data_IF_866529015929
#
_entry.id   IF_866529015929
#
_cell.length_a   1.000
_cell.length_b   1.000
_cell.length_c   1.000
_cell.angle_alpha   90.00
_cell.angle_beta   90.00
_cell.angle_gamma   90.00
#
_symmetry.space_group_name_H-M   'P 1'
#
loop_
_entity.id
_entity.type
_entity.pdbx_description
1 polymer ?
#
# COMPACT_ATOMS: atom_id res chain seq x y z
N UNK A 1 -57.68 28.80 5.10
CA UNK A 1 -56.90 27.98 4.27
C UNK A 1 -56.33 28.76 3.53
N UNK A 2 -54.96 27.56 4.07
CA UNK A 2 -53.58 28.32 3.38
C UNK A 2 -53.07 27.48 3.31
N UNK A 3 -52.47 26.56 2.10
CA UNK A 3 -51.44 25.55 1.81
C UNK A 3 -49.74 25.91 2.20
N UNK A 4 -49.12 25.20 3.04
CA UNK A 4 -47.53 25.56 3.13
C UNK A 4 -46.77 24.42 2.37
N UNK A 5 -46.31 24.98 1.53
CA UNK A 5 -45.68 24.27 0.58
C UNK A 5 -44.02 23.62 0.88
N UNK A 6 -44.20 22.56 1.21
CA UNK A 6 -42.67 22.29 1.69
C UNK A 6 -42.03 22.44 0.67
N UNK A 7 -40.85 23.10 0.70
CA UNK A 7 -39.72 22.61 -0.53
C UNK A 7 -38.60 21.95 0.37
N UNK A 8 -38.38 20.59 -0.67
CA UNK A 8 -37.30 20.01 0.03
C UNK A 8 -36.36 20.08 -0.41
N UNK A 9 -35.33 20.20 0.28
CA UNK A 9 -34.13 20.58 -0.78
C UNK A 9 -33.20 19.45 -0.89
N UNK A 10 -32.75 18.86 -1.92
CA UNK A 10 -32.16 18.27 -2.42
C UNK A 10 -30.94 18.51 -2.35
N UNK A 11 -29.54 18.37 -1.00
CA UNK A 11 -28.02 18.45 -0.82
C UNK A 11 -27.91 17.86 -1.80
N UNK A 12 -27.52 17.93 -3.27
CA UNK A 12 -26.43 17.15 -3.74
C UNK A 12 -25.26 17.02 -3.21
N UNK A 13 -24.42 15.75 -2.78
CA UNK A 13 -23.06 15.86 -2.26
C UNK A 13 -22.39 15.72 -3.49
N UNK A 14 -21.71 16.58 -3.85
CA UNK A 14 -20.82 16.91 -5.12
C UNK A 14 -19.37 15.61 -4.63
N UNK A 15 -19.35 14.52 -5.77
CA UNK A 15 -17.98 13.67 -5.69
C UNK A 15 -17.33 14.71 -5.73
N UNK A 16 -16.36 15.27 -4.96
CA UNK A 16 -15.26 15.94 -5.63
C UNK A 16 -14.14 14.77 -6.58
N UNK A 17 -14.25 15.13 -7.38
CA UNK A 17 -13.72 13.66 -9.12
C UNK A 17 -12.79 14.15 -8.65
N UNK A 18 -12.08 13.46 -7.77
CA UNK A 18 -9.58 13.92 -7.79
C UNK A 18 -9.71 12.44 -6.93
N UNK A 19 -10.12 11.65 -6.74
CA UNK A 19 -9.75 10.32 -6.51
C UNK A 19 -8.63 9.64 -6.82
N UNK A 20 -7.54 9.98 -7.31
CA UNK A 20 -6.63 9.50 -7.74
C UNK A 20 -6.25 8.12 -6.43
N UNK A 21 -7.31 7.01 -6.66
CA UNK A 21 -6.70 6.34 -6.09
C UNK A 21 -5.66 4.83 -6.22
N UNK A 22 -4.43 5.50 -5.96
CA UNK A 22 -3.14 4.84 -6.37
C UNK A 22 -3.35 3.08 -6.17
N UNK A 23 -2.93 2.14 -6.78
CA UNK A 23 -2.66 0.73 -6.60
C UNK A 23 -2.16 0.68 -5.23
N UNK A 24 -2.92 -0.15 -4.15
CA UNK A 24 -1.98 -0.07 -3.28
C UNK A 24 -3.45 -0.11 -2.00
N UNK A 25 -3.40 -0.21 -0.68
CA UNK A 25 -4.15 -0.05 -0.02
C UNK A 25 -4.12 1.33 0.71
N UNK A 26 -5.10 2.24 0.95
CA UNK A 26 -5.48 3.29 1.34
C UNK A 26 -6.24 3.47 2.99
N UNK A 27 -5.90 4.26 3.53
CA UNK A 27 -6.57 4.40 4.71
C UNK A 27 -5.57 5.76 5.31
N UNK A 28 -6.66 6.07 6.46
CA UNK A 28 -6.26 7.31 7.28
C UNK A 28 -6.85 6.76 8.80
N UNK A 29 -5.94 7.29 9.54
CA UNK A 29 -5.54 7.36 11.24
C UNK A 29 -5.67 8.93 11.69
N UNK A 30 -6.36 8.98 12.43
CA UNK A 30 -6.16 10.95 12.80
C UNK A 30 -6.01 11.87 11.35
N UNK A 31 -4.99 12.76 11.70
CA UNK A 31 -4.29 13.58 10.93
C UNK A 31 -3.28 12.85 9.51
N UNK A 32 -3.11 11.40 9.62
CA UNK A 32 -2.42 10.77 8.82
C UNK A 32 -2.75 10.28 7.58
N UNK A 33 -2.20 10.00 6.76
CA UNK A 33 -3.37 9.33 5.38
C UNK A 33 -2.25 8.41 5.21
N UNK A 34 -2.31 7.53 5.10
CA UNK A 34 -1.74 5.96 4.43
C UNK A 34 -2.18 5.79 3.24
N UNK A 35 -1.21 5.39 2.13
CA UNK A 35 -1.30 5.40 0.73
C UNK A 35 -0.32 4.24 0.27
N UNK A 36 -0.62 3.88 -0.97
CA UNK A 36 0.12 3.20 -1.90
C UNK A 36 0.97 1.81 -0.64
N UNK A 37 0.04 1.41 0.17
CA UNK A 37 0.24 0.32 1.21
C UNK A 37 0.70 -1.17 0.27
N UNK A 38 1.46 -1.92 0.13
CA UNK A 38 1.30 -2.97 -0.34
C UNK A 38 2.61 -3.71 0.05
N UNK A 39 2.85 -4.92 -0.10
CA UNK A 39 3.89 -6.16 0.37
C UNK A 39 4.52 -6.14 -1.35
N UNK A 40 5.85 -6.26 -1.53
CA UNK A 40 6.81 -5.94 -2.32
C UNK A 40 6.21 -7.31 -3.48
N UNK A 41 6.80 -7.28 -4.91
CA UNK A 41 6.22 -8.53 -5.46
C UNK A 41 7.55 -9.28 -5.59
N UNK A 42 7.17 -10.67 -5.08
CA UNK A 42 8.21 -11.67 -5.26
C UNK A 42 8.96 -11.89 -5.96
N UNK A 43 10.67 -12.09 -6.17
CA UNK A 43 11.52 -12.32 -7.39
C UNK A 43 11.29 -13.40 -7.49
N UNK A 44 10.99 -14.58 -7.07
CA UNK A 44 10.49 -16.05 -7.67
C UNK A 44 9.66 -16.59 -7.17
N UNK A 45 8.51 -16.25 -7.88
CA UNK A 45 7.39 -17.33 -7.28
C UNK A 45 7.08 -16.08 -5.68
N UNK A 46 5.68 -17.46 -5.09
CA UNK A 46 5.58 -16.79 -3.74
C UNK A 46 6.57 -16.32 -2.61
N UNK A 47 6.31 -15.37 -1.84
CA UNK A 47 6.89 -15.49 -0.48
C UNK A 47 6.59 -16.67 0.34
N UNK A 48 7.52 -17.52 0.67
CA UNK A 48 7.46 -18.39 0.95
C UNK A 48 7.56 -18.17 2.98
N UNK A 49 7.04 -19.63 3.39
CA UNK A 49 7.32 -19.62 4.68
C UNK A 49 8.95 -19.56 5.37
N UNK A 50 9.46 -18.85 5.98
CA UNK A 50 10.54 -18.23 7.06
C UNK A 50 11.09 -17.47 5.95
N UNK A 51 10.46 -16.83 4.66
CA UNK A 51 10.90 -15.69 3.95
C UNK A 51 10.93 -14.26 4.77
N UNK A 52 11.64 -13.09 4.50
CA UNK A 52 11.54 -11.40 4.42
C UNK A 52 10.97 -11.21 3.20
N UNK A 53 9.86 -10.53 3.90
CA UNK A 53 8.51 -9.55 3.24
C UNK A 53 9.02 -8.10 3.10
N UNK A 54 9.23 -7.45 2.05
CA UNK A 54 9.34 -5.65 1.67
C UNK A 54 7.70 -5.52 2.26
N UNK A 55 7.63 -4.24 2.64
CA UNK A 55 6.13 -3.67 2.76
C UNK A 55 6.56 -2.50 2.62
N UNK A 56 5.58 -1.98 1.59
CA UNK A 56 6.38 -0.12 1.32
C UNK A 56 4.87 0.47 1.29
N UNK A 57 4.68 1.58 1.93
CA UNK A 57 4.10 2.66 1.96
C UNK A 57 4.46 4.10 2.17
N UNK A 58 3.76 4.83 1.65
CA UNK A 58 3.65 6.60 1.61
C UNK A 58 2.77 6.84 2.70
N UNK A 59 3.13 7.89 4.17
CA UNK A 59 2.41 8.58 5.01
C UNK A 59 2.43 9.68 4.80
N UNK A 60 1.53 10.73 5.21
CA UNK A 60 1.21 11.88 4.80
C UNK A 60 0.70 12.41 6.27
N UNK A 61 1.36 13.27 7.02
CA UNK A 61 1.11 13.96 8.40
C UNK A 61 0.53 15.43 7.35
N UNK A 62 -1.24 15.08 7.73
CA UNK A 62 -1.88 16.74 7.26
C UNK A 62 -2.10 17.69 8.71
N UNK A 63 -1.52 16.76 9.84
CA UNK A 63 -1.25 17.31 11.04
C UNK A 63 -1.05 18.64 11.88
N UNK A 64 -1.32 19.17 12.69
CA UNK A 64 -0.10 20.63 12.66
C UNK A 64 1.12 20.30 13.75
N UNK A 65 1.03 19.01 14.06
CA UNK A 65 2.79 18.64 14.92
C UNK A 65 3.12 17.01 14.24
N UNK A 66 4.37 17.35 14.30
CA UNK A 66 5.05 16.23 13.65
C UNK A 66 4.55 14.62 14.34
N UNK A 67 4.45 13.87 13.77
CA UNK A 67 4.00 12.58 13.94
C UNK A 67 5.55 11.47 14.18
N UNK A 68 5.28 10.48 14.40
CA UNK A 68 5.89 9.21 14.44
C UNK A 68 5.62 7.94 13.53
N UNK A 69 6.10 7.23 12.49
CA UNK A 69 5.51 5.72 12.54
C UNK A 69 6.56 4.69 13.81
N UNK A 70 5.97 4.35 14.85
CA UNK A 70 6.64 3.57 15.89
C UNK A 70 7.00 2.16 15.25
N UNK A 71 6.27 1.61 14.32
CA UNK A 71 6.38 0.45 13.97
C UNK A 71 4.88 -0.33 13.59
N UNK A 72 4.93 -1.92 12.75
CA UNK A 72 3.78 -2.19 12.51
C UNK A 72 3.96 -3.77 12.97
N UNK A 73 2.78 -4.30 12.67
CA UNK A 73 2.55 -5.74 13.41
C UNK A 73 1.81 -6.89 12.12
N UNK A 74 2.16 -7.71 12.35
CA UNK A 74 1.12 -8.73 11.80
C UNK A 74 1.05 -9.99 12.23
N UNK A 75 -0.20 -11.23 12.29
CA UNK A 75 -0.26 -12.41 12.10
C UNK A 75 0.61 -13.29 11.79
N UNK A 76 1.26 -13.03 10.08
CA UNK A 76 1.62 -13.44 9.36
C UNK A 76 3.30 -13.47 9.16
N UNK A 77 3.65 -13.47 10.25
CA UNK A 77 5.56 -12.71 10.47
C UNK A 77 5.33 -12.88 11.63
N UNK A 78 6.67 -13.29 12.16
CA UNK A 78 7.72 -13.59 13.52
C UNK A 78 7.40 -11.84 14.15
N UNK A 79 8.11 -10.49 13.07
CA UNK A 79 8.08 -9.62 13.55
C UNK A 79 8.42 -8.53 12.24
N UNK A 80 7.65 -7.41 12.55
CA UNK A 80 7.80 -6.03 11.35
C UNK A 80 8.77 -5.06 12.12
N UNK A 81 9.83 -5.01 11.20
CA UNK A 81 11.16 -4.42 11.65
C UNK A 81 10.77 -3.22 10.18
N UNK A 82 11.67 -1.93 11.06
CA UNK A 82 11.73 -0.47 10.32
C UNK A 82 12.93 -1.02 9.69
N UNK A 83 13.60 -0.73 8.17
CA UNK A 83 15.04 -0.90 7.97
C UNK A 83 15.43 0.01 7.24
N UNK A 84 16.49 0.35 7.57
CA UNK A 84 17.09 1.19 5.78
C UNK A 84 17.21 0.83 4.77
N UNK A 85 17.58 1.49 3.13
CA UNK A 85 17.89 1.35 2.49
C UNK A 85 18.97 -0.13 2.26
N UNK A 86 19.79 0.07 3.23
CA UNK A 86 20.89 -1.29 3.39
C UNK A 86 20.30 -2.08 4.01
N UNK A 87 19.11 -2.55 4.40
CA UNK A 87 18.41 -3.34 5.35
C UNK A 87 18.69 -3.49 7.09
N UNK A 88 19.21 -2.25 7.09
CA UNK A 88 19.56 -2.70 8.81
C UNK A 88 18.49 -1.86 9.74
N UNK A 89 18.12 -2.57 11.07
CA UNK A 89 17.01 -1.98 11.59
C UNK A 89 17.08 -0.73 11.68
N UNK A 90 16.29 0.33 11.76
CA UNK A 90 16.22 1.36 12.17
C UNK A 90 14.97 1.65 13.55
N UNK A 91 15.30 2.98 14.12
CA UNK A 91 14.37 3.25 14.66
C UNK A 91 12.99 3.80 14.11
N UNK A 92 11.89 4.45 14.73
CA UNK A 92 10.85 5.39 14.42
C UNK A 92 10.84 6.46 13.49
N UNK A 93 10.42 6.29 11.97
CA UNK A 93 10.45 7.01 11.34
C UNK A 93 9.77 8.33 11.93
N UNK A 94 9.98 9.74 11.66
CA UNK A 94 9.82 10.66 11.83
C UNK A 94 8.46 11.02 10.39
N UNK A 95 7.21 11.64 10.44
CA UNK A 95 6.08 12.23 9.77
C UNK A 95 6.18 13.90 10.03
N UNK A 96 7.01 14.76 9.18
CA UNK A 96 7.03 15.69 9.76
C UNK A 96 5.63 16.51 8.66
N UNK A 97 4.84 17.40 9.51
CA UNK A 97 3.67 18.42 8.90
C UNK A 97 3.77 18.94 7.54
N UNK A 98 2.74 17.90 7.13
CA UNK A 98 2.88 18.78 5.66
C UNK A 98 3.72 17.43 4.79
N UNK A 99 4.30 16.65 5.18
CA UNK A 99 5.31 16.09 4.32
C UNK A 99 4.84 14.68 4.34
N UNK A 100 4.90 14.18 2.16
CA UNK A 100 4.90 12.64 2.53
C UNK A 100 6.26 11.97 2.72
N UNK A 101 6.27 10.76 3.22
CA UNK A 101 6.95 10.06 3.96
C UNK A 101 6.98 9.10 2.84
N UNK A 102 7.78 8.68 1.87
CA UNK A 102 7.85 7.23 1.13
C UNK A 102 8.67 6.01 2.02
N UNK A 103 8.35 5.28 2.35
CA UNK A 103 9.06 4.14 2.85
C UNK A 103 9.22 3.07 1.74
N UNK A 104 9.75 2.79 0.71
CA UNK A 104 9.59 1.93 -0.48
C UNK A 104 11.23 1.67 -0.82
N UNK A 105 11.09 1.12 -2.10
CA UNK A 105 12.68 -0.12 -2.75
C UNK A 105 13.43 1.37 -2.62
N UNK A 106 14.69 0.68 -2.04
CA UNK A 106 15.45 1.75 -1.99
C UNK A 106 15.67 2.93 -1.11
N UNK A 107 14.73 2.76 0.18
CA UNK A 107 14.36 3.92 1.33
C UNK A 107 14.28 3.19 2.26
N UNK A 108 14.43 3.84 3.42
CA UNK A 108 13.70 3.31 4.78
C UNK A 108 12.34 2.58 4.03
N UNK A 109 11.93 1.71 4.57
CA UNK A 109 10.80 0.37 4.40
C UNK A 109 10.47 -0.22 5.60
N UNK A 110 9.30 -0.92 5.70
CA UNK A 110 9.06 -2.39 6.50
C UNK A 110 9.45 -3.51 5.88
N UNK A 111 9.65 -4.38 6.80
CA UNK A 111 9.93 -5.63 6.65
C UNK A 111 9.79 -6.75 7.15
N UNK A 112 8.59 -7.34 6.72
CA UNK A 112 7.38 -8.78 7.53
C UNK A 112 8.78 -10.02 7.50
N UNK A 113 9.38 -10.43 8.93
CA UNK A 113 10.16 -11.00 8.99
C UNK A 113 9.84 -12.30 9.35
N UNK A 114 10.66 -13.31 8.88
CA UNK A 114 10.21 -15.10 9.38
C UNK A 114 8.78 -15.12 8.96
N UNK A 115 8.27 -15.10 7.73
CA UNK A 115 6.82 -15.34 7.49
C UNK A 115 6.48 -16.46 8.44
N UNK A 116 4.92 -16.86 8.77
CA UNK A 116 4.81 -18.36 9.50
C UNK A 116 3.94 -18.45 8.32
N UNK A 117 3.69 -18.04 7.05
CA UNK A 117 2.53 -18.68 6.03
C UNK A 117 3.18 -18.21 4.80
N UNK A 118 2.94 -18.84 3.87
CA UNK A 118 2.98 -18.55 2.21
C UNK A 118 2.03 -17.30 1.67
N UNK A 119 2.65 -16.07 1.39
CA UNK A 119 1.87 -15.07 0.39
C UNK A 119 2.21 -15.15 -0.74
N UNK A 120 0.99 -15.30 -1.59
CA UNK A 120 1.22 -15.27 -3.06
C UNK A 120 0.84 -13.75 -3.60
N UNK A 121 1.16 -13.88 -4.85
CA UNK A 121 0.67 -12.47 -5.52
C UNK A 121 -0.99 -12.55 -5.60
N UNK A 122 -1.23 -10.39 -5.03
CA UNK A 122 -2.74 -11.21 -5.15
C UNK A 122 -3.26 -11.38 -3.37
N UNK A 123 -2.50 -12.04 -2.76
CA UNK A 123 -3.38 -12.06 -1.24
C UNK A 123 -3.37 -10.69 -0.67
N UNK A 124 -4.65 -11.16 0.23
CA UNK A 124 -4.31 -9.71 1.53
C UNK A 124 -4.00 -9.99 2.47
N UNK A 125 -3.01 -8.94 3.61
CA UNK A 125 -2.82 -9.19 4.71
C UNK A 125 -3.13 -8.28 5.51
N UNK A 126 -3.34 -8.47 6.53
CA UNK A 126 -3.87 -7.63 7.69
C UNK A 126 -2.46 -7.24 8.52
N UNK A 127 -2.13 -5.95 8.19
CA UNK A 127 -1.45 -5.38 9.38
C UNK A 127 -1.59 -4.04 9.85
N UNK A 128 -1.32 -3.56 11.24
CA UNK A 128 -1.02 -3.12 12.16
C UNK A 128 -0.56 -2.01 12.16
N UNK A 129 -0.46 -0.51 11.83
CA UNK A 129 0.70 0.66 12.01
C UNK A 129 0.27 1.14 12.88
N UNK A 130 1.25 1.75 13.76
CA UNK A 130 1.07 2.25 14.89
C UNK A 130 1.88 3.62 15.07
N UNK A 131 1.52 4.34 14.96
CA UNK A 131 1.86 6.03 15.51
C UNK A 131 1.92 6.72 16.68
N UNK A 132 2.94 7.40 16.79
CA UNK A 132 3.14 8.24 18.56
C UNK A 132 1.76 8.78 18.75
N UNK A 133 1.34 9.58 17.81
CA UNK A 133 0.15 10.90 18.20
C UNK A 133 -0.91 10.50 17.76
N UNK A 134 -1.31 9.75 16.39
CA UNK A 134 -1.94 9.27 15.57
C UNK A 134 -2.91 7.83 16.18
N UNK A 135 -2.32 7.15 17.15
CA UNK A 135 -2.68 6.21 17.48
C UNK A 135 -2.18 4.77 16.25
N UNK A 136 -3.42 3.89 16.41
CA UNK A 136 -3.34 2.71 15.70
C UNK A 136 -4.31 2.66 14.60
N UNK A 137 -3.62 1.69 13.44
CA UNK A 137 -4.74 1.16 12.72
C UNK A 137 -4.67 -0.17 11.96
N UNK A 138 -5.64 -1.12 11.48
CA UNK A 138 -5.45 -2.19 11.09
C UNK A 138 -5.77 -2.05 9.69
N UNK A 139 -5.18 -2.19 8.67
CA UNK A 139 -5.58 -2.39 6.99
C UNK A 139 -5.05 -3.27 6.57
N UNK A 140 -5.76 -3.96 5.54
CA UNK A 140 -5.67 -5.01 4.63
C UNK A 140 -4.55 -4.64 3.94
N UNK A 141 -3.68 -5.00 3.40
CA UNK A 141 -2.24 -4.88 2.62
C UNK A 141 -2.38 -6.12 1.23
N UNK A 142 -2.57 -5.96 0.10
CA UNK A 142 -1.78 -6.57 -0.75
C UNK A 142 -0.50 -6.95 -1.39
N UNK A 143 -0.45 -8.09 -1.54
CA UNK A 143 0.50 -8.54 -2.14
C UNK A 143 0.97 -8.20 -3.53
N UNK A 144 1.74 -7.36 -4.39
CA UNK A 144 2.02 -7.32 -5.53
C UNK A 144 1.79 -8.84 -6.35
N UNK A 145 1.56 -8.20 -7.64
CA UNK A 145 1.46 -9.71 -8.71
C UNK A 145 2.39 -9.53 -9.29
N UNK A 146 2.87 -10.56 -9.73
CA UNK A 146 4.67 -10.70 -10.60
C UNK A 146 4.00 -9.96 -11.75
N UNK A 147 4.54 -9.01 -12.54
CA UNK A 147 4.66 -8.25 -13.68
C UNK A 147 5.43 -9.22 -14.20
N UNK A 148 5.18 -10.22 -14.93
CA UNK A 148 6.07 -11.22 -15.98
C UNK A 148 5.69 -10.48 -17.20
N UNK A 149 6.81 -10.10 -17.55
CA UNK A 149 7.03 -9.48 -18.82
C UNK A 149 7.40 -10.84 -19.70
N UNK A 150 6.81 -10.95 -20.86
CA UNK A 150 6.86 -11.58 -21.86
C UNK A 150 7.89 -11.35 -22.12
N UNK A 151 9.04 -11.95 -21.72
CA UNK A 151 10.66 -11.04 -23.08
C UNK A 151 10.00 -12.07 -24.33
N UNK A 152 9.31 -13.82 -24.67
CA UNK A 152 8.99 -14.06 -25.42
C UNK A 152 8.16 -13.86 -26.76
N UNK A 153 7.90 -12.16 -26.69
CA UNK A 153 6.87 -11.85 -27.20
C UNK A 153 7.40 -12.03 -28.44
N UNK A 154 8.82 -12.13 -29.34
CA UNK A 154 9.89 -11.92 -30.62
C UNK A 154 9.88 -12.62 -31.47
N UNK A 155 9.05 -14.17 -31.47
CA UNK A 155 9.02 -15.63 -32.43
C UNK A 155 7.63 -16.04 -32.23
N UNK A 156 6.40 -14.82 -33.01
CA UNK A 156 5.83 -15.66 -33.65
C UNK A 156 6.00 -15.80 -35.00
N UNK A 157 6.18 -17.38 -35.58
CA UNK A 157 6.29 -17.75 -36.89
C UNK A 157 5.50 -16.63 -37.68
N UNK A 158 5.65 -16.50 -39.16
CA UNK A 158 5.38 -15.52 -39.65
C UNK A 158 3.86 -15.91 -40.31
N UNK A 159 2.52 -15.48 -40.18
CA UNK A 159 1.30 -15.72 -40.67
C UNK A 159 1.74 -15.11 -41.83
N UNK A 160 2.26 -15.73 -42.91
CA UNK A 160 2.32 -15.10 -44.17
C UNK A 160 0.67 -14.93 -44.70
N UNK A 161 0.40 -14.34 -45.02
CA UNK A 161 -0.84 -13.77 -45.76
C UNK A 161 -0.55 -14.22 -47.38
N UNK A 162 -1.97 -14.94 -47.56
CA UNK A 162 -1.97 -15.39 -48.64
C UNK A 162 -2.71 -14.27 -49.67
N UNK A 163 -1.72 -13.77 -50.87
CA UNK A 163 -1.99 -12.62 -52.04
C UNK A 163 -3.58 -13.52 -52.41
N UNK A 164 -3.99 -12.43 -52.94
CA UNK A 164 -5.23 -12.41 -53.86
C UNK A 164 -4.85 -12.68 -55.38
N UNK A 165 -5.11 -13.68 -56.00
CA UNK A 165 -5.42 -13.72 -57.39
C UNK A 165 -6.85 -12.99 -57.99
#
# INVERSE_FOLDING_TARGET
MGCLAAVWGTTGCGADGNDYNPPGANARVGPVLIRYAHIAEPPDGPWGTGDDAPLYVWLFNQGQHTDKLLGAETTVARSVDIVTADGAVQGPVALPTGKLVELEKGRAHLLLRDLRQQIRGGDYVWITLRFERAGEIALQVHSQIPTYVDDDATDAPGLTSPSPE
#
